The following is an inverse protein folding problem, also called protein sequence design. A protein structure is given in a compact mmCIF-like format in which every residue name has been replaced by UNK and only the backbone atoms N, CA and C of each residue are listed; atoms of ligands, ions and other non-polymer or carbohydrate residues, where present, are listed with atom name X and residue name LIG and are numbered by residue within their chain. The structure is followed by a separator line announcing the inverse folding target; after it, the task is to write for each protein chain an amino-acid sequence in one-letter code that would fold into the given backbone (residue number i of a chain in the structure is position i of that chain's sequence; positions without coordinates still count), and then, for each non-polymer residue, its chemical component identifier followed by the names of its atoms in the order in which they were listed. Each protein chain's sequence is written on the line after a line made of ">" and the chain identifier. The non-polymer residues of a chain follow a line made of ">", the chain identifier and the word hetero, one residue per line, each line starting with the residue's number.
data_IF_380544274314
#
_entry.id   IF_380544274314
#
_cell.length_a   1.000
_cell.length_b   1.000
_cell.length_c   1.000
_cell.angle_alpha   90.00
_cell.angle_beta   90.00
_cell.angle_gamma   90.00
#
_symmetry.space_group_name_H-M   'P 1'
#
loop_
_entity.id
_entity.type
_entity.pdbx_description
1 polymer ?
#
# COMPACT_ATOMS: atom_id res chain seq x y z
N UNK A 1 31.55 15.96 -6.85
CA UNK A 1 30.99 15.07 -7.80
C UNK A 1 30.65 13.71 -7.24
N UNK A 2 29.19 13.47 -7.13
CA UNK A 2 29.38 12.71 -6.70
C UNK A 2 29.54 11.13 -6.75
N UNK A 3 29.83 10.35 -5.76
CA UNK A 3 30.10 9.23 -5.61
C UNK A 3 28.92 8.33 -6.39
N UNK A 4 29.92 7.56 -7.44
CA UNK A 4 28.56 6.35 -8.47
C UNK A 4 28.71 5.43 -7.28
N UNK A 5 27.04 4.58 -7.24
CA UNK A 5 26.82 3.39 -6.71
C UNK A 5 27.11 2.48 -7.12
N UNK A 6 28.07 1.44 -6.45
CA UNK A 6 28.13 -0.07 -6.91
C UNK A 6 27.04 -0.59 -7.45
N UNK A 7 27.54 -1.38 -8.79
CA UNK A 7 26.20 -2.17 -9.65
C UNK A 7 25.36 -3.11 -8.76
N UNK A 8 26.56 -3.84 -7.47
CA UNK A 8 25.83 -4.18 -6.20
C UNK A 8 24.36 -3.65 -5.43
N UNK A 9 25.18 -2.20 -4.87
CA UNK A 9 23.81 -1.16 -4.28
C UNK A 9 22.94 -1.15 -5.51
N UNK A 10 23.11 -0.49 -6.50
CA UNK A 10 22.12 -0.12 -7.24
C UNK A 10 20.92 -1.61 -7.37
N UNK A 11 21.95 -2.63 -7.89
CA UNK A 11 20.66 -4.13 -8.08
C UNK A 11 19.75 -4.03 -6.74
N UNK A 12 20.17 -3.93 -5.32
CA UNK A 12 19.66 -4.12 -4.20
C UNK A 12 18.25 -2.94 -4.15
N UNK A 13 19.02 -1.85 -4.20
CA UNK A 13 17.94 -0.58 -3.76
C UNK A 13 16.65 -0.76 -4.84
N UNK A 14 17.01 -1.09 -6.35
CA UNK A 14 16.12 -1.41 -7.21
C UNK A 14 15.78 -2.87 -7.37
N UNK A 15 15.49 -3.63 -6.50
CA UNK A 15 14.54 -4.95 -5.92
C UNK A 15 13.82 -4.48 -5.09
N UNK A 16 14.02 -3.35 -3.98
CA UNK A 16 13.52 -3.09 -2.78
C UNK A 16 12.39 -1.84 -3.62
N UNK A 17 12.49 -1.13 -4.36
CA UNK A 17 12.24 -0.09 -5.11
C UNK A 17 11.37 -0.85 -5.85
N UNK A 18 11.59 -1.99 -6.62
CA UNK A 18 9.78 -2.98 -7.37
C UNK A 18 9.21 -3.53 -6.54
N UNK A 19 9.47 -3.77 -5.49
CA UNK A 19 8.97 -4.25 -4.30
C UNK A 19 7.62 -3.31 -3.40
N UNK A 20 8.64 -2.13 -3.24
CA UNK A 20 7.67 -1.05 -2.82
C UNK A 20 6.48 -0.50 -3.61
N UNK A 21 6.84 -0.47 -5.02
CA UNK A 21 5.82 -0.10 -5.75
C UNK A 21 4.66 -1.06 -6.09
N UNK A 22 4.40 -2.54 -5.57
CA UNK A 22 3.36 -3.06 -5.36
C UNK A 22 2.65 -2.78 -4.17
N UNK A 23 3.38 -2.94 -3.29
CA UNK A 23 2.66 -2.27 -1.95
C UNK A 23 2.19 -1.30 -2.16
N UNK A 24 3.06 -0.02 -2.33
CA UNK A 24 2.23 1.41 -2.52
C UNK A 24 0.93 1.12 -3.39
N UNK A 25 1.07 0.57 -4.31
CA UNK A 25 -0.39 0.57 -5.43
C UNK A 25 -1.34 0.10 -4.64
N UNK A 26 -0.84 -1.14 -3.56
CA UNK A 26 -2.19 -1.73 -2.90
C UNK A 26 -2.77 -0.68 -1.82
N UNK A 27 -1.65 -0.16 -1.18
CA UNK A 27 -2.66 1.06 -0.42
C UNK A 27 -3.48 1.90 -1.19
N UNK A 28 -3.06 2.65 -2.20
CA UNK A 28 -3.21 3.49 -3.07
C UNK A 28 -5.00 3.44 -3.22
N UNK A 29 -5.04 1.67 -3.90
CA UNK A 29 -6.59 1.30 -3.85
C UNK A 29 -7.39 1.19 -2.76
N UNK A 30 -6.69 0.54 -1.71
CA UNK A 30 -7.59 0.88 -0.41
C UNK A 30 -7.88 2.31 0.01
N UNK A 31 -7.08 3.43 -0.57
CA UNK A 31 -7.20 4.31 0.04
C UNK A 31 -8.45 5.33 -0.80
N UNK A 32 -8.79 4.67 -2.01
CA UNK A 32 -9.76 5.09 -3.17
C UNK A 32 -11.29 4.73 -2.49
N UNK A 33 -11.47 3.54 -1.27
CA UNK A 33 -12.89 3.75 -0.62
C UNK A 33 -13.16 4.88 0.29
N UNK A 34 -12.06 5.54 0.61
CA UNK A 34 -12.32 6.92 1.22
C UNK A 34 -13.05 6.61 2.75
N UNK A 35 -12.79 5.71 3.18
CA UNK A 35 -13.79 5.43 4.43
C UNK A 35 -13.36 6.00 5.49
N UNK A 36 -12.29 6.68 5.60
CA UNK A 36 -11.47 7.59 6.83
C UNK A 36 -11.35 9.10 6.04
N UNK A 37 -12.01 9.34 5.54
CA UNK A 37 -11.44 10.75 4.93
C UNK A 37 -12.63 12.00 5.80
N UNK A 38 -13.47 11.08 6.85
CA UNK A 38 -14.46 12.30 8.05
C UNK A 38 -13.80 11.81 8.79
N UNK A 39 -14.71 12.25 10.02
CA UNK A 39 -14.90 11.59 11.53
C UNK A 39 -15.13 10.44 11.49
N UNK A 40 -14.43 9.07 12.77
CA UNK A 40 -14.68 8.36 13.02
C UNK A 40 -15.12 8.71 13.97
N UNK A 41 -16.58 7.97 14.92
CA UNK A 41 -17.40 8.30 15.70
C UNK A 41 -16.41 6.97 17.03
N UNK A 42 -16.12 7.69 18.47
CA UNK A 42 -15.45 6.90 19.01
C UNK A 42 -16.18 5.45 19.44
N UNK A 43 -17.56 5.44 18.91
CA UNK A 43 -18.29 4.72 19.13
C UNK A 43 -17.95 3.29 17.80
N UNK A 44 -17.48 3.58 17.06
CA UNK A 44 -17.15 3.01 15.96
C UNK A 44 -15.48 2.62 16.26
N UNK A 45 -14.55 3.36 17.11
CA UNK A 45 -13.39 2.74 16.81
C UNK A 45 -12.96 1.45 16.90
N UNK A 46 -13.69 0.43 17.80
CA UNK A 46 -13.32 -1.21 17.76
C UNK A 46 -13.59 -1.79 16.55
N UNK A 47 -14.28 -1.16 15.49
CA UNK A 47 -14.46 -1.80 14.21
C UNK A 47 -13.89 -1.35 13.33
N UNK A 48 -13.14 -0.81 13.41
CA UNK A 48 -11.70 0.27 12.56
C UNK A 48 -10.99 -0.71 11.88
N UNK A 49 -10.41 -1.82 12.08
CA UNK A 49 -9.59 -3.07 12.00
C UNK A 49 -10.34 -3.88 11.17
N UNK A 50 -11.38 -3.80 11.28
CA UNK A 50 -12.32 -4.92 10.10
C UNK A 50 -13.05 -4.29 9.17
N UNK A 51 -12.97 -2.94 9.08
CA UNK A 51 -13.48 -1.88 7.70
C UNK A 51 -12.06 -2.13 6.88
N UNK A 52 -11.00 -1.69 7.33
CA UNK A 52 -10.07 -2.32 6.47
C UNK A 52 -9.72 -3.62 6.51
N UNK A 53 -9.60 -4.52 6.79
CA UNK A 53 -9.28 -5.96 7.03
C UNK A 53 -10.95 -6.14 5.39
N UNK A 54 -11.77 -5.88 5.45
CA UNK A 54 -13.00 -5.70 4.53
C UNK A 54 -12.50 -5.01 2.91
N UNK A 55 -11.88 -3.54 3.39
CA UNK A 55 -11.52 -2.78 1.96
C UNK A 55 -10.36 -3.19 1.61
N UNK A 56 -9.60 -4.56 2.24
CA UNK A 56 -8.17 -4.79 1.81
C UNK A 56 -8.98 -6.07 1.21
N UNK A 57 -9.74 -7.25 1.79
CA UNK A 57 -10.22 -7.76 0.90
C UNK A 57 -10.70 -8.00 -0.39
N UNK A 58 -11.92 -6.68 -0.47
CA UNK A 58 -12.04 -6.57 -2.05
C UNK A 58 -11.33 -5.87 -2.59
N UNK A 59 -9.62 -5.23 -2.14
CA UNK A 59 -8.87 -5.30 -3.37
C UNK A 59 -8.05 -6.02 -4.01
N UNK A 60 -8.51 -7.48 -2.97
CA UNK A 60 -7.00 -8.41 -3.45
C UNK A 60 -8.48 -9.48 -4.96
N UNK A 61 -9.56 -9.00 -4.68
CA UNK A 61 -10.75 -9.90 -5.43
C UNK A 61 -10.94 -8.76 -6.74
N UNK A 62 -10.15 -7.82 -6.86
CA UNK A 62 -10.24 -6.35 -8.18
C UNK A 62 -9.50 -6.83 -9.05
N UNK A 63 -9.42 -6.56 -10.17
CA UNK A 63 -8.29 -6.83 -11.21
C UNK A 63 -7.03 -6.83 -10.83
N UNK A 64 -5.79 -7.80 -11.45
CA UNK A 64 -4.64 -7.87 -10.70
C UNK A 64 -4.06 -6.37 -10.60
N UNK A 65 -3.02 -6.64 -9.76
CA UNK A 65 -2.81 -5.23 -9.21
C UNK A 65 -1.11 -5.56 -10.04
N UNK A 66 -0.64 -6.42 -9.67
CA UNK A 66 0.84 -6.79 -10.18
C UNK A 66 0.74 -8.09 -11.00
N UNK A 67 1.64 -7.87 -12.75
CA UNK A 67 1.40 -8.82 -13.36
C UNK A 67 2.04 -9.98 -13.08
#
# INVERSE_FOLDING_TARGET
>A
MGKQLSSKAVTKTRRIASARIHVERAIGRLKNYKIFQGIVPLKLHPLVDQMILVCAALCNLDLRLVK
#
